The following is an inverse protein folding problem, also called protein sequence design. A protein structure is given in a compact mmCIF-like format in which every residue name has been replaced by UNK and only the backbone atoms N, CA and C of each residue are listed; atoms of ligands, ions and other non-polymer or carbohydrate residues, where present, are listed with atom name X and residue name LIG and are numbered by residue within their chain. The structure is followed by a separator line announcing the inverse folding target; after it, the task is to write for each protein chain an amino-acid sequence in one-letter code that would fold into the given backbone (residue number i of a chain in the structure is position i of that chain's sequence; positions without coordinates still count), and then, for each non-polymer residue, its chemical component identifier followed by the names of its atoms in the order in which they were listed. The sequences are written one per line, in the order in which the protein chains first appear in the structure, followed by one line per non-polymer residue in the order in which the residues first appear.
data_IF_887060656981
#
_entry.id   IF_887060656981
#
_cell.length_a   1.000
_cell.length_b   1.000
_cell.length_c   1.000
_cell.angle_alpha   90.00
_cell.angle_beta   90.00
_cell.angle_gamma   90.00
#
_symmetry.space_group_name_H-M   'P 1'
#
loop_
_entity.id
_entity.type
_entity.pdbx_description
1 polymer ?
#
# COMPACT_ATOMS: atom_id res chain seq x y z
N UNK A 1 -24.70 -49.38 -29.87
CA UNK A 1 -26.10 -49.43 -28.51
C UNK A 1 -27.28 -49.37 -29.60
N UNK A 2 -27.54 -49.34 -30.76
CA UNK A 2 -28.51 -48.99 -31.06
C UNK A 2 -28.89 -50.66 -31.74
N UNK A 3 -27.98 -51.12 -31.75
CA UNK A 3 -28.12 -53.08 -32.41
C UNK A 3 -28.43 -53.48 -30.59
N UNK A 4 -27.48 -53.26 -29.94
CA UNK A 4 -27.94 -53.88 -28.56
C UNK A 4 -29.65 -53.68 -28.17
N UNK A 5 -29.90 -52.45 -28.23
CA UNK A 5 -31.00 -51.95 -28.29
C UNK A 5 -32.40 -52.29 -29.02
N UNK A 6 -31.97 -52.67 -30.12
CA UNK A 6 -32.89 -53.23 -31.15
C UNK A 6 -33.30 -54.76 -30.80
N UNK A 7 -32.42 -55.41 -30.50
CA UNK A 7 -32.33 -57.08 -29.81
C UNK A 7 -33.33 -57.33 -28.68
N UNK A 8 -32.66 -56.31 -27.81
CA UNK A 8 -33.61 -56.50 -26.42
C UNK A 8 -34.74 -56.11 -26.42
N UNK A 9 -35.49 -54.92 -27.47
CA UNK A 9 -37.33 -54.66 -27.95
C UNK A 9 -37.48 -55.75 -28.37
N UNK A 10 -36.91 -56.43 -29.51
CA UNK A 10 -37.19 -57.79 -29.66
C UNK A 10 -37.67 -59.05 -28.88
N UNK A 11 -36.27 -59.08 -28.01
CA UNK A 11 -36.64 -60.00 -26.95
C UNK A 11 -37.95 -59.65 -25.87
N UNK A 12 -38.29 -58.43 -25.52
CA UNK A 12 -39.33 -58.26 -24.55
C UNK A 12 -40.33 -58.40 -25.18
N UNK A 13 -40.34 -57.80 -26.41
CA UNK A 13 -41.97 -58.51 -27.47
C UNK A 13 -42.13 -59.46 -27.09
N UNK A 14 -41.20 -60.40 -27.25
CA UNK A 14 -41.28 -61.90 -27.60
C UNK A 14 -42.05 -62.32 -26.37
N UNK A 15 -41.52 -61.66 -25.12
CA UNK A 15 -42.30 -61.70 -23.81
C UNK A 15 -43.44 -61.91 -22.85
N UNK A 16 -44.53 -60.77 -24.36
CA UNK A 16 -45.69 -60.45 -24.18
C UNK A 16 -45.82 -59.18 -23.52
N UNK A 17 -44.18 -58.23 -23.22
CA UNK A 17 -44.73 -57.16 -21.97
C UNK A 17 -45.48 -56.02 -23.20
N UNK A 18 -46.66 -55.32 -22.84
CA UNK A 18 -46.78 -54.34 -23.68
C UNK A 18 -46.19 -53.11 -24.40
N UNK A 19 -46.17 -52.78 -25.36
CA UNK A 19 -45.29 -51.80 -26.22
C UNK A 19 -45.05 -50.55 -24.82
N UNK A 20 -46.05 -50.16 -24.04
CA UNK A 20 -45.50 -48.91 -23.41
C UNK A 20 -44.51 -49.05 -22.12
N UNK A 21 -44.98 -51.18 -22.06
CA UNK A 21 -43.58 -50.53 -20.75
C UNK A 21 -42.01 -51.27 -20.98
N UNK A 22 -42.29 -51.45 -22.41
CA UNK A 22 -41.13 -52.32 -23.12
C UNK A 22 -39.72 -50.83 -23.66
N UNK A 23 -40.04 -49.78 -23.76
CA UNK A 23 -39.54 -48.44 -23.86
C UNK A 23 -39.05 -48.12 -22.36
N UNK A 24 -39.77 -48.05 -21.53
CA UNK A 24 -39.50 -47.75 -19.98
C UNK A 24 -38.62 -48.83 -19.65
N UNK A 25 -38.62 -50.02 -20.00
CA UNK A 25 -37.31 -50.98 -19.35
C UNK A 25 -35.86 -50.69 -20.00
N UNK A 26 -36.14 -50.82 -21.53
CA UNK A 26 -35.18 -50.05 -22.34
C UNK A 26 -34.19 -49.07 -21.90
N UNK A 27 -34.77 -47.62 -21.54
CA UNK A 27 -34.44 -47.04 -21.13
C UNK A 27 -33.54 -47.07 -19.81
N UNK A 28 -34.26 -48.16 -19.08
CA UNK A 28 -34.04 -47.67 -17.80
C UNK A 28 -32.95 -49.40 -17.21
N UNK A 29 -32.60 -49.95 -18.19
CA UNK A 29 -32.01 -51.32 -18.13
C UNK A 29 -30.41 -50.18 -18.71
N UNK A 30 -30.54 -49.22 -20.03
CA UNK A 30 -29.86 -48.37 -20.44
C UNK A 30 -28.93 -47.30 -19.30
N UNK A 31 -29.81 -46.89 -18.91
CA UNK A 31 -29.49 -46.05 -17.58
C UNK A 31 -28.71 -46.84 -16.87
N UNK A 32 -28.58 -48.27 -16.51
CA UNK A 32 -28.02 -49.02 -15.31
C UNK A 32 -26.99 -49.09 -16.05
N UNK A 33 -27.02 -49.81 -17.49
CA UNK A 33 -25.63 -49.93 -18.03
C UNK A 33 -24.63 -48.99 -17.95
N UNK A 34 -25.55 -47.32 -17.89
CA UNK A 34 -24.34 -46.53 -18.52
C UNK A 34 -23.61 -46.31 -16.77
N UNK A 35 -24.41 -46.16 -15.72
CA UNK A 35 -24.24 -46.21 -14.42
C UNK A 35 -22.57 -47.41 -14.16
N UNK A 36 -23.81 -48.21 -14.30
CA UNK A 36 -22.16 -49.55 -13.85
C UNK A 36 -20.87 -49.22 -14.89
N UNK A 37 -21.05 -48.95 -15.72
CA UNK A 37 -19.95 -48.66 -16.40
C UNK A 37 -19.12 -47.06 -16.09
N UNK A 38 -19.86 -46.32 -15.11
CA UNK A 38 -19.22 -45.07 -14.53
C UNK A 38 -18.50 -45.73 -13.40
N UNK A 39 -19.15 -46.24 -12.70
CA UNK A 39 -18.81 -47.07 -11.44
C UNK A 39 -17.28 -47.90 -11.80
N UNK A 40 -17.73 -48.88 -12.41
CA UNK A 40 -16.75 -49.54 -12.94
C UNK A 40 -15.44 -48.93 -13.32
N UNK A 41 -15.42 -47.28 -14.21
CA UNK A 41 -14.72 -46.81 -14.42
C UNK A 41 -13.93 -46.01 -13.04
N UNK A 42 -14.87 -45.34 -12.43
CA UNK A 42 -14.47 -45.06 -11.18
C UNK A 42 -13.36 -46.06 -10.54
N UNK A 43 -14.08 -46.87 -9.74
CA UNK A 43 -13.14 -48.17 -9.41
C UNK A 43 -11.66 -48.22 -9.77
N UNK A 44 -11.46 -48.87 -11.33
CA UNK A 44 -10.09 -48.85 -12.08
C UNK A 44 -9.42 -47.69 -11.75
N UNK A 45 -10.25 -46.53 -11.48
CA UNK A 45 -9.29 -45.28 -11.54
C UNK A 45 -8.42 -44.90 -10.05
N UNK A 46 -9.33 -44.91 -9.03
CA UNK A 46 -8.81 -45.25 -7.94
C UNK A 46 -8.37 -46.39 -7.42
N UNK A 47 -8.15 -47.56 -8.29
CA UNK A 47 -7.58 -49.08 -7.53
C UNK A 47 -6.21 -48.73 -8.40
N UNK A 48 -5.78 -48.50 -9.69
CA UNK A 48 -5.16 -48.58 -10.65
C UNK A 48 -4.21 -47.33 -11.11
N UNK A 49 -5.07 -46.56 -11.60
CA UNK A 49 -4.65 -45.60 -11.75
C UNK A 49 -3.83 -44.47 -10.50
N UNK A 50 -4.07 -44.30 -9.14
CA UNK A 50 -3.75 -43.37 -8.28
C UNK A 50 -2.49 -44.04 -7.70
N UNK A 51 -2.20 -45.10 -7.71
CA UNK A 51 -1.36 -46.18 -7.35
C UNK A 51 0.21 -46.42 -8.34
N UNK A 52 -0.62 -46.30 -9.53
CA UNK A 52 0.93 -46.23 -10.45
C UNK A 52 1.39 -44.56 -10.27
N UNK A 53 0.19 -44.08 -10.29
CA UNK A 53 0.73 -42.49 -10.11
C UNK A 53 1.77 -41.78 -9.35
N UNK A 54 1.44 -42.23 -8.38
CA UNK A 54 2.15 -42.77 -6.34
C UNK A 54 3.62 -43.77 -6.84
N UNK A 55 3.35 -44.25 -7.54
CA UNK A 55 4.94 -45.24 -7.86
C UNK A 55 5.69 -44.06 -8.67
N UNK A 56 5.12 -43.70 -9.88
CA UNK A 56 5.78 -42.72 -10.89
C UNK A 56 6.68 -41.92 -9.64
N UNK A 57 5.47 -41.03 -8.92
CA UNK A 57 6.20 -39.82 -8.38
C UNK A 57 7.30 -40.29 -7.10
N UNK A 58 7.20 -40.92 -6.68
CA UNK A 58 8.27 -41.65 -5.39
C UNK A 58 9.22 -42.20 -5.98
N UNK A 59 9.80 -42.25 -7.29
CA UNK A 59 10.28 -42.21 -7.91
C UNK A 59 11.72 -41.00 -8.59
N UNK A 60 11.03 -40.12 -8.56
CA UNK A 60 10.99 -38.49 -9.40
C UNK A 60 12.13 -37.90 -8.24
N UNK A 61 12.10 -38.06 -6.62
CA UNK A 61 12.88 -38.00 -6.04
C UNK A 61 12.83 -35.79 -5.80
N UNK A 62 11.38 -35.36 -6.34
CA UNK A 62 11.49 -34.05 -6.29
C UNK A 62 10.06 -33.68 -5.39
N UNK A 63 10.16 -32.94 -4.27
CA UNK A 63 8.89 -32.58 -3.28
C UNK A 63 7.74 -32.25 -4.09
N UNK A 64 7.93 -31.19 -5.20
CA UNK A 64 7.05 -30.53 -5.97
C UNK A 64 5.55 -31.78 -6.30
N UNK A 65 6.42 -32.71 -7.27
CA UNK A 65 5.42 -33.59 -7.43
C UNK A 65 4.43 -34.55 -6.76
N UNK A 66 4.87 -34.59 -5.22
CA UNK A 66 4.30 -35.20 -4.26
C UNK A 66 2.90 -34.04 -3.77
N UNK A 67 3.09 -32.66 -3.50
CA UNK A 67 2.43 -31.72 -2.98
C UNK A 67 1.47 -31.96 -4.14
N UNK A 68 2.05 -31.28 -5.68
CA UNK A 68 0.60 -30.94 -6.68
C UNK A 68 -0.28 -32.61 -7.21
N UNK A 69 0.32 -33.62 -6.53
CA UNK A 69 0.03 -35.06 -7.02
C UNK A 69 -0.79 -35.98 -5.68
N UNK A 70 -0.97 -35.02 -4.76
CA UNK A 70 -1.23 -35.17 -3.11
C UNK A 70 -3.24 -36.12 -3.41
N UNK A 71 -3.49 -36.62 -2.44
CA UNK A 71 -4.61 -37.73 -2.47
C UNK A 71 -5.96 -36.79 -2.36
N UNK A 72 -5.78 -35.84 -1.98
CA UNK A 72 -6.88 -34.58 -2.85
C UNK A 72 -7.09 -33.75 -4.04
N UNK A 73 -6.31 -33.83 -4.87
CA UNK A 73 -6.05 -33.81 -6.11
C UNK A 73 -6.69 -34.90 -6.83
N UNK A 74 -5.62 -35.88 -6.75
CA UNK A 74 -6.10 -37.21 -7.41
C UNK A 74 -7.70 -37.80 -6.77
N UNK A 75 -8.02 -37.89 -5.82
CA UNK A 75 -9.16 -37.91 -5.64
C UNK A 75 -10.83 -37.27 -6.09
N UNK A 76 -10.04 -35.78 -6.34
CA UNK A 76 -10.77 -35.04 -7.17
C UNK A 76 -10.90 -35.45 -8.69
N UNK A 77 -9.49 -35.66 -9.20
CA UNK A 77 -9.85 -35.71 -10.47
C UNK A 77 -10.60 -37.27 -10.94
N UNK A 78 -10.31 -37.97 -9.99
CA UNK A 78 -11.46 -38.99 -10.17
C UNK A 78 -12.82 -39.21 -9.80
N UNK A 79 -12.97 -38.15 -9.76
CA UNK A 79 -14.86 -37.68 -9.10
C UNK A 79 -15.01 -37.36 -10.46
N UNK A 80 -14.58 -36.34 -11.04
CA UNK A 80 -14.61 -36.62 -12.54
C UNK A 80 -15.15 -37.40 -13.37
N UNK A 81 -14.24 -38.46 -13.25
CA UNK A 81 -14.87 -39.38 -14.10
C UNK A 81 -16.26 -39.59 -14.43
N UNK A 82 -16.84 -40.81 -13.89
CA UNK A 82 -18.27 -41.00 -13.87
C UNK A 82 -19.48 -40.37 -13.81
N UNK A 83 -19.53 -38.67 -14.08
CA UNK A 83 -20.44 -37.58 -14.33
C UNK A 83 -20.03 -37.44 -15.65
N UNK A 84 -18.25 -37.18 -16.16
CA UNK A 84 -18.57 -37.11 -17.82
C UNK A 84 -18.75 -38.29 -18.75
N UNK A 85 -18.64 -39.20 -17.76
CA UNK A 85 -18.77 -40.98 -18.61
C UNK A 85 -20.57 -40.99 -18.97
N UNK A 86 -21.16 -40.22 -17.47
CA UNK A 86 -22.76 -40.37 -17.66
C UNK A 86 -22.91 -39.13 -18.67
N UNK A 87 -22.53 -37.88 -18.70
CA UNK A 87 -22.97 -36.85 -19.59
C UNK A 87 -22.86 -37.23 -20.90
N UNK A 88 -21.54 -37.89 -21.58
CA UNK A 88 -21.35 -38.86 -22.80
C UNK A 88 -22.19 -39.59 -23.46
N UNK A 89 -22.79 -40.70 -22.52
CA UNK A 89 -23.64 -41.73 -22.86
C UNK A 89 -25.10 -41.19 -22.63
N UNK A 90 -25.50 -40.36 -21.38
CA UNK A 90 -27.06 -40.39 -21.23
C UNK A 90 -28.04 -40.19 -22.49
N UNK A 91 -27.17 -39.10 -23.45
CA UNK A 91 -28.14 -38.59 -24.67
C UNK A 91 -28.95 -40.16 -25.79
N UNK A 92 -27.77 -41.08 -25.38
CA UNK A 92 -27.94 -42.48 -26.15
C UNK A 92 -29.35 -43.21 -25.32
N UNK A 93 -29.36 -43.41 -24.24
CA UNK A 93 -30.63 -43.50 -23.44
C UNK A 93 -31.51 -43.07 -23.23
N UNK A 94 -31.26 -41.85 -23.14
CA UNK A 94 -33.09 -40.57 -23.00
C UNK A 94 -33.22 -40.15 -24.30
N UNK A 95 -32.70 -40.91 -25.39
CA UNK A 95 -33.16 -40.26 -27.16
C UNK A 95 -34.61 -39.72 -27.47
N UNK A 96 -35.69 -40.38 -26.22
CA UNK A 96 -37.24 -40.49 -26.47
C UNK A 96 -37.78 -38.70 -25.92
N UNK A 97 -36.82 -38.90 -24.58
CA UNK A 97 -37.38 -37.76 -23.10
C UNK A 97 -36.73 -36.32 -23.77
N UNK A 98 -37.01 -35.54 -24.31
CA UNK A 98 -35.64 -34.41 -24.33
C UNK A 98 -35.81 -33.47 -23.36
N UNK A 99 -36.92 -33.34 -22.50
CA UNK A 99 -37.19 -33.20 -21.48
C UNK A 99 -35.96 -33.33 -19.89
N UNK A 100 -36.35 -34.43 -19.61
CA UNK A 100 -36.26 -35.28 -18.95
C UNK A 100 -34.13 -35.44 -18.95
N UNK A 101 -33.57 -35.32 -20.68
CA UNK A 101 -32.69 -35.23 -21.12
C UNK A 101 -31.61 -34.11 -20.57
N UNK A 102 -32.41 -32.93 -20.33
CA UNK A 102 -32.09 -31.43 -20.45
C UNK A 102 -31.77 -31.44 -19.38
N UNK A 103 -32.63 -31.68 -18.37
CA UNK A 103 -32.81 -31.44 -17.17
C UNK A 103 -31.41 -32.34 -16.55
N UNK A 104 -31.18 -33.60 -16.44
CA UNK A 104 -30.23 -34.87 -16.23
C UNK A 104 -29.16 -34.31 -16.86
N UNK A 105 -28.70 -33.23 -17.77
CA UNK A 105 -27.63 -33.02 -18.07
C UNK A 105 -27.48 -31.77 -17.66
N UNK A 106 -28.19 -31.08 -17.03
CA UNK A 106 -27.99 -29.66 -16.15
C UNK A 106 -27.48 -30.01 -14.78
N UNK A 107 -28.31 -30.97 -14.27
CA UNK A 107 -27.13 -31.44 -12.96
C UNK A 107 -26.56 -32.16 -12.75
N UNK A 108 -26.24 -33.09 -13.83
CA UNK A 108 -24.05 -33.34 -14.31
C UNK A 108 -23.72 -32.52 -14.53
N UNK A 109 -23.52 -31.53 -15.00
CA UNK A 109 -22.99 -30.51 -15.45
C UNK A 109 -22.68 -29.52 -13.93
N UNK A 110 -23.87 -29.27 -13.26
CA UNK A 110 -23.58 -28.64 -11.97
C UNK A 110 -22.74 -29.32 -10.86
N UNK A 111 -22.54 -30.52 -11.18
CA UNK A 111 -22.29 -31.76 -10.04
C UNK A 111 -20.20 -31.57 -10.72
N UNK A 112 -20.07 -31.42 -12.21
CA UNK A 112 -18.66 -31.31 -13.12
C UNK A 112 -18.39 -30.21 -12.59
N UNK A 113 -18.71 -28.99 -12.16
CA UNK A 113 -18.17 -27.58 -11.78
C UNK A 113 -18.06 -27.78 -10.16
N UNK A 114 -19.41 -28.26 -9.69
CA UNK A 114 -18.86 -28.52 -7.79
C UNK A 114 -17.12 -28.92 -8.09
N UNK A 115 -16.90 -30.71 -8.49
CA UNK A 115 -15.49 -31.31 -8.59
C UNK A 115 -14.82 -30.35 -9.20
N UNK A 116 -14.86 -29.72 -10.04
CA UNK A 116 -13.46 -28.53 -10.98
C UNK A 116 -13.16 -27.79 -9.92
N UNK A 117 -14.64 -26.91 -9.08
CA UNK A 117 -14.04 -26.23 -8.63
C UNK A 117 -13.19 -27.05 -7.25
N UNK A 118 -13.41 -27.78 -6.46
CA UNK A 118 -13.21 -28.24 -5.60
C UNK A 118 -11.34 -28.61 -6.08
N UNK A 119 -11.62 -29.25 -7.14
CA UNK A 119 -10.05 -29.77 -7.57
C UNK A 119 -9.04 -28.35 -8.15
N UNK A 120 -9.47 -27.33 -8.21
CA UNK A 120 -8.93 -25.79 -8.42
C UNK A 120 -8.46 -25.92 -7.26
N UNK A 121 -9.19 -25.45 -6.18
CA UNK A 121 -9.22 -25.39 -4.74
C UNK A 121 -8.00 -25.94 -4.31
N UNK A 122 -8.27 -27.67 -4.26
CA UNK A 122 -7.14 -28.67 -4.01
C UNK A 122 -5.56 -28.19 -4.62
N UNK A 123 -5.68 -27.67 -6.01
CA UNK A 123 -4.61 -27.37 -6.72
C UNK A 123 -4.11 -25.85 -5.56
N UNK A 124 -4.40 -25.43 -5.75
CA UNK A 124 -4.64 -23.68 -4.61
C UNK A 124 -3.93 -24.73 -3.29
N UNK A 125 -4.09 -25.02 -2.66
CA UNK A 125 -3.64 -25.19 -1.05
C UNK A 125 -2.37 -26.09 -1.39
N UNK A 126 -2.08 -26.86 -2.80
CA UNK A 126 -1.01 -27.79 -3.25
C UNK A 126 0.15 -26.71 -3.36
N UNK A 127 -0.01 -25.71 -4.07
CA UNK A 127 0.99 -24.20 -4.17
C UNK A 127 1.07 -23.78 -3.32
N UNK A 128 0.06 -23.88 -2.40
CA UNK A 128 0.71 -22.78 -0.95
C UNK A 128 1.44 -23.90 0.15
N UNK A 129 1.24 -25.06 -0.02
CA UNK A 129 2.57 -26.19 0.35
C UNK A 129 3.61 -26.14 0.21
N UNK A 130 4.24 -26.00 -1.30
CA UNK A 130 5.19 -25.53 -1.80
C UNK A 130 5.24 -24.48 -1.76
N UNK A 131 4.76 -23.32 -1.51
CA UNK A 131 5.47 -22.07 -1.43
C UNK A 131 6.22 -21.77 0.34
N UNK A 132 5.42 -22.52 1.24
CA UNK A 132 5.43 -22.76 2.35
C UNK A 132 7.09 -23.53 3.18
N UNK A 133 7.50 -24.03 1.95
CA UNK A 133 8.44 -25.10 2.07
C UNK A 133 10.10 -24.09 1.78
N UNK A 134 9.99 -23.29 0.47
CA UNK A 134 10.57 -22.09 0.22
C UNK A 134 11.08 -21.50 1.55
N UNK A 135 12.34 -21.36 1.49
CA UNK A 135 12.96 -20.57 2.54
C UNK A 135 13.04 -19.19 2.17
N UNK A 136 12.80 -19.05 0.86
CA UNK A 136 13.05 -17.23 0.85
C UNK A 136 11.36 -16.88 0.98
N UNK A 137 10.53 -17.48 1.45
CA UNK A 137 8.72 -17.45 1.52
C UNK A 137 8.42 -17.34 3.12
N UNK A 138 9.97 -18.43 3.92
CA UNK A 138 9.60 -18.22 5.29
C UNK A 138 9.39 -17.37 6.19
N UNK A 139 7.98 -16.77 6.92
CA UNK A 139 8.06 -15.72 7.21
C UNK A 139 7.40 -14.63 6.96
N UNK A 140 6.71 -14.87 5.30
CA UNK A 140 5.61 -14.19 5.09
C UNK A 140 4.45 -14.67 5.29
N UNK A 141 3.41 -13.90 5.23
CA UNK A 141 1.88 -13.99 5.49
C UNK A 141 1.29 -14.30 4.02
N UNK A 142 1.86 -15.70 3.42
CA UNK A 142 0.88 -16.12 2.54
C UNK A 142 -0.11 -16.30 2.25
N UNK A 143 -1.25 -16.79 3.00
CA UNK A 143 -2.09 -17.77 3.37
C UNK A 143 -3.38 -16.88 2.82
N UNK A 144 -2.91 -15.46 2.92
CA UNK A 144 -3.99 -14.56 2.66
C UNK A 144 -4.31 -14.06 1.36
N UNK A 145 -3.08 -14.49 0.58
CA UNK A 145 -3.63 -14.59 -0.71
C UNK A 145 -3.86 -15.53 -1.70
N UNK A 146 -3.80 -16.86 -0.86
CA UNK A 146 -3.93 -18.28 -1.42
C UNK A 146 -5.63 -18.13 -0.92
N UNK A 147 -5.58 -18.05 0.22
CA UNK A 147 -7.73 -17.79 0.47
C UNK A 147 -8.33 -16.92 -0.11
N UNK A 148 -8.21 -15.70 -1.03
CA UNK A 148 -8.29 -14.96 -1.96
C UNK A 148 -8.09 -15.79 -3.62
N UNK A 149 -7.45 -16.43 -4.07
CA UNK A 149 -7.54 -17.21 -4.97
C UNK A 149 -8.23 -18.34 -5.06
N UNK A 150 -8.77 -18.88 -3.90
CA UNK A 150 -9.54 -19.78 -3.60
C UNK A 150 -11.21 -19.60 -3.56
N UNK A 151 -11.55 -17.93 -3.01
CA UNK A 151 -12.55 -17.27 -3.02
C UNK A 151 -12.91 -16.80 -4.55
N UNK A 152 -12.06 -16.71 -5.28
CA UNK A 152 -12.33 -16.41 -6.66
C UNK A 152 -12.35 -17.16 -7.76
N UNK A 153 -11.95 -18.59 -7.40
CA UNK A 153 -12.20 -20.01 -8.25
C UNK A 153 -13.70 -20.08 -7.70
N UNK A 154 -14.09 -19.87 -6.57
CA UNK A 154 -15.50 -20.46 -6.01
C UNK A 154 -16.55 -19.58 -6.56
N UNK A 155 -16.52 -18.05 -6.40
CA UNK A 155 -17.01 -17.18 -7.40
C UNK A 155 -17.31 -17.33 -8.69
N UNK A 156 -16.30 -17.86 -9.52
CA UNK A 156 -16.40 -17.98 -11.05
C UNK A 156 -17.22 -19.37 -11.15
N UNK A 157 -16.98 -20.72 -10.43
CA UNK A 157 -17.69 -21.75 -10.26
C UNK A 157 -19.25 -21.61 -9.72
N UNK A 158 -19.50 -20.29 -9.13
CA UNK A 158 -21.11 -20.12 -8.42
C UNK A 158 -21.80 -19.01 -9.84
N UNK A 159 -20.80 -18.90 -10.49
CA UNK A 159 -20.97 -17.44 -11.71
C UNK A 159 -22.02 -18.46 -12.48
N UNK A 160 -20.92 -20.05 -13.10
CA UNK A 160 -21.09 -21.01 -13.84
C UNK A 160 -22.20 -21.72 -13.56
N UNK A 161 -22.58 -22.15 -12.50
CA UNK A 161 -23.47 -23.16 -11.87
C UNK A 161 -24.77 -22.34 -12.11
N UNK A 162 -24.95 -20.87 -11.73
CA UNK A 162 -25.90 -19.97 -12.25
C UNK A 162 -26.64 -19.78 -13.13
N UNK A 163 -25.40 -19.72 -14.58
CA UNK A 163 -25.34 -19.64 -15.45
C UNK A 163 -26.25 -20.82 -16.25
N UNK A 164 -25.62 -21.90 -15.56
CA UNK A 164 -26.08 -23.85 -16.30
C UNK A 164 -27.55 -23.84 -16.03
N UNK A 165 -27.80 -23.31 -14.55
CA UNK A 165 -29.78 -23.71 -14.01
C UNK A 165 -30.45 -22.44 -15.25
N UNK A 166 -30.33 -20.97 -15.26
CA UNK A 166 -30.85 -20.13 -15.82
C UNK A 166 -30.70 -20.38 -17.51
N UNK A 167 -30.42 -21.23 -17.86
CA UNK A 167 -29.76 -21.74 -19.33
C UNK A 167 -29.20 -20.01 -20.04
N UNK A 168 -28.42 -19.08 -19.80
CA UNK A 168 -27.68 -17.99 -20.15
C UNK A 168 -26.25 -18.24 -20.21
N UNK A 169 -25.23 -17.59 -20.99
CA UNK A 169 -24.35 -17.31 -21.39
C UNK A 169 -23.80 -17.05 -19.96
N UNK A 170 -22.67 -17.21 -19.61
CA UNK A 170 -22.07 -16.99 -18.63
C UNK A 170 -21.41 -15.56 -18.73
N UNK A 171 -21.05 -15.20 -19.33
CA UNK A 171 -20.23 -14.06 -20.02
C UNK A 171 -21.78 -12.86 -19.95
N UNK A 172 -22.76 -13.06 -20.11
CA UNK A 172 -23.52 -12.39 -19.70
C UNK A 172 -24.30 -11.83 -18.46
N UNK A 173 -24.15 -12.89 -17.80
CA UNK A 173 -24.07 -12.86 -15.85
C UNK A 173 -22.99 -11.96 -15.45
N UNK A 174 -21.59 -12.45 -16.21
CA UNK A 174 -20.53 -11.45 -15.83
C UNK A 174 -20.37 -10.20 -16.38
N UNK A 175 -21.06 -9.99 -17.51
CA UNK A 175 -21.22 -8.47 -18.07
C UNK A 175 -21.67 -7.35 -16.91
N UNK A 176 -22.96 -8.29 -16.65
CA UNK A 176 -24.16 -7.77 -16.10
C UNK A 176 -23.80 -7.55 -14.40
N UNK A 177 -23.41 -8.27 -14.21
CA UNK A 177 -22.29 -8.05 -12.83
C UNK A 177 -21.62 -7.32 -13.12
N UNK A 178 -20.60 -7.52 -13.52
CA UNK A 178 -19.57 -6.62 -13.95
C UNK A 178 -19.99 -4.65 -14.07
N UNK A 179 -20.95 -4.71 -14.98
CA UNK A 179 -21.35 -3.26 -15.25
C UNK A 179 -22.36 -2.75 -14.10
N UNK A 180 -23.00 -3.77 -13.00
CA UNK A 180 -23.47 -2.74 -11.71
C UNK A 180 -22.06 -2.70 -10.46
N UNK A 181 -20.96 -3.39 -10.75
CA UNK A 181 -20.16 -3.51 -9.86
C UNK A 181 -19.52 -2.15 -9.97
N UNK A 182 -19.08 -1.69 -11.28
CA UNK A 182 -18.76 -0.42 -11.85
C UNK A 182 -19.17 1.05 -11.17
N UNK A 183 -20.54 0.72 -11.17
CA UNK A 183 -21.11 1.82 -10.18
C UNK A 183 -20.93 1.57 -8.99
N UNK A 184 -21.17 0.84 -7.84
CA UNK A 184 -20.99 0.48 -6.64
C UNK A 184 -19.56 1.04 -6.44
N UNK A 185 -18.69 0.83 -7.09
CA UNK A 185 -17.13 1.02 -7.46
C UNK A 185 -17.39 2.45 -7.01
N UNK A 186 -18.08 3.01 -7.93
CA UNK A 186 -17.59 4.95 -8.23
C UNK A 186 -18.23 5.27 -7.11
N UNK A 187 -19.41 4.19 -6.48
CA UNK A 187 -20.19 5.45 -5.46
C UNK A 187 -19.24 5.25 -3.85
N UNK A 188 -18.08 3.89 -3.67
CA UNK A 188 -17.82 3.83 -2.91
C UNK A 188 -15.98 4.10 -2.69
N UNK A 189 -15.67 5.12 -3.89
CA UNK A 189 -14.59 5.35 -4.62
C UNK A 189 -13.64 5.90 -3.45
N UNK A 190 -14.70 7.00 -2.93
CA UNK A 190 -13.63 8.07 -1.79
C UNK A 190 -13.76 7.04 -0.63
N UNK A 191 -14.97 6.25 -0.19
CA UNK A 191 -14.93 5.65 1.16
C UNK A 191 -13.10 4.87 0.51
N UNK A 192 -13.71 3.77 -0.21
CA UNK A 192 -12.15 2.71 -0.54
C UNK A 192 -10.59 3.98 -0.48
N UNK A 193 -10.41 4.58 -1.27
CA UNK A 193 -9.69 5.75 -0.60
C UNK A 193 -9.27 5.93 0.21
N UNK A 194 -9.96 6.62 1.06
CA UNK A 194 -10.08 7.08 2.42
C UNK A 194 -9.22 5.89 3.46
N UNK A 195 -9.77 4.60 3.09
CA UNK A 195 -9.34 3.32 3.79
C UNK A 195 -8.12 3.25 3.31
N UNK A 196 -8.04 3.00 2.38
CA UNK A 196 -6.40 2.40 1.89
C UNK A 196 -5.33 3.67 2.38
N UNK A 197 -5.81 4.99 2.61
CA UNK A 197 -4.70 6.28 2.77
C UNK A 197 -4.53 5.97 4.38
N UNK A 198 -5.86 5.44 5.27
CA UNK A 198 -5.25 5.23 6.54
C UNK A 198 -4.46 4.67 6.82
N UNK A 199 -4.91 2.77 6.29
CA UNK A 199 -3.76 1.53 6.28
C UNK A 199 -2.33 2.65 5.90
N UNK A 200 -2.28 3.08 4.77
CA UNK A 200 -0.95 3.75 4.18
C UNK A 200 -0.55 4.45 5.41
N UNK A 201 -0.95 5.73 5.80
CA UNK A 201 -0.82 6.59 6.96
C UNK A 201 -0.27 5.99 8.30
N UNK A 202 -0.66 4.81 8.72
CA UNK A 202 -0.69 3.80 9.60
C UNK A 202 0.85 3.45 9.62
N UNK A 203 0.80 2.25 8.16
CA UNK A 203 1.81 1.53 8.25
C UNK A 203 3.53 2.17 8.01
N UNK A 204 3.54 3.32 6.95
CA UNK A 204 4.36 3.82 6.89
C UNK A 204 4.88 4.85 8.11
N UNK A 205 4.28 5.26 9.26
CA UNK A 205 4.31 5.44 10.64
C UNK A 205 4.39 7.14 9.94
N UNK A 206 3.75 7.80 8.80
CA UNK A 206 3.92 8.73 8.05
C UNK A 206 3.48 10.12 9.40
N UNK A 207 2.41 9.79 10.10
CA UNK A 207 1.54 10.41 11.03
C UNK A 207 1.13 9.57 12.02
N UNK A 208 1.40 10.48 13.31
CA UNK A 208 0.45 10.33 14.44
C UNK A 208 -0.06 11.04 15.86
N UNK A 209 -1.16 10.57 16.18
CA UNK A 209 -1.82 11.34 17.05
C UNK A 209 -0.68 11.88 18.37
N UNK A 210 -0.71 13.76 18.15
CA UNK A 210 0.55 14.40 18.88
C UNK A 210 1.19 14.74 17.95
N UNK A 211 1.57 14.47 16.75
CA UNK A 211 2.31 14.84 15.99
C UNK A 211 1.87 16.95 15.75
N UNK A 212 2.78 17.57 15.14
CA UNK A 212 2.46 18.68 14.96
C UNK A 212 2.92 19.07 13.16
N UNK A 213 1.89 18.92 12.96
CA UNK A 213 2.12 19.05 10.84
C UNK A 213 1.62 20.72 10.34
N UNK A 214 1.99 21.02 9.45
CA UNK A 214 1.72 21.77 8.39
C UNK A 214 1.17 21.58 6.89
N UNK A 215 0.13 22.09 6.76
CA UNK A 215 -0.36 21.44 5.37
C UNK A 215 -1.18 22.91 5.05
N UNK A 216 -0.56 23.93 4.38
CA UNK A 216 -1.15 25.25 4.22
C UNK A 216 -2.45 24.97 3.00
N UNK A 217 -2.29 23.88 2.48
CA UNK A 217 -3.41 23.92 1.16
C UNK A 217 -4.37 23.89 2.17
N UNK A 218 -5.08 22.96 3.30
CA UNK A 218 -5.83 22.67 4.01
C UNK A 218 -5.82 23.85 5.20
N UNK A 219 -5.84 24.27 5.33
CA UNK A 219 -5.44 25.33 6.10
C UNK A 219 -4.97 24.55 7.87
N UNK A 220 -4.47 23.91 7.77
CA UNK A 220 -3.83 22.79 9.10
C UNK A 220 -2.50 23.38 9.46
N UNK A 221 -2.27 23.76 10.27
CA UNK A 221 -0.61 23.99 11.34
C UNK A 221 -1.03 24.17 12.79
N UNK A 222 -0.78 22.86 13.50
CA UNK A 222 -0.70 22.82 14.55
C UNK A 222 -1.30 21.11 14.80
N UNK A 223 -1.50 20.67 16.27
CA UNK A 223 -1.34 19.18 16.46
C UNK A 223 -2.67 18.40 16.29
N UNK A 224 -1.81 17.45 15.71
CA UNK A 224 -2.72 16.02 15.01
C UNK A 224 -3.15 15.50 16.63
N UNK A 225 -4.77 15.68 16.92
CA UNK A 225 -5.44 15.25 17.89
C UNK A 225 -6.13 13.55 17.48
N UNK A 226 -6.84 13.37 16.29
CA UNK A 226 -7.06 11.91 16.08
C UNK A 226 -6.62 11.88 14.34
N UNK A 227 -6.59 10.63 14.57
CA UNK A 227 -6.28 9.73 12.91
C UNK A 227 -6.93 8.61 13.25
N UNK A 228 -8.04 8.37 12.01
CA UNK A 228 -8.98 7.61 12.10
C UNK A 228 -8.84 7.30 10.61
N UNK A 229 -9.63 5.71 10.12
CA UNK A 229 -9.75 5.33 8.59
C UNK A 229 -10.11 6.41 7.68
N UNK A 230 -11.28 7.49 7.96
CA UNK A 230 -12.02 8.49 6.92
C UNK A 230 -11.31 10.08 7.68
N UNK A 231 -10.71 9.91 8.35
CA UNK A 231 -10.56 11.71 9.09
C UNK A 231 -9.25 11.22 9.40
N UNK A 232 -8.77 12.87 9.43
CA UNK A 232 -7.43 13.37 10.35
C UNK A 232 -7.96 14.37 10.88
N UNK A 233 -7.77 15.07 12.03
CA UNK A 233 -8.32 16.12 13.15
C UNK A 233 -7.23 16.30 13.56
N UNK A 234 -6.95 17.80 12.55
CA UNK A 234 -6.27 18.59 13.45
C UNK A 234 -6.18 20.24 14.01
N UNK A 235 -5.82 20.08 15.20
CA UNK A 235 -5.80 21.56 16.36
C UNK A 235 -4.95 22.43 16.14
N UNK A 236 -5.31 23.41 14.91
CA UNK A 236 -4.57 24.48 14.51
C UNK A 236 -4.41 25.07 16.17
N UNK A 237 -3.21 26.15 15.72
CA UNK A 237 -3.01 26.98 16.83
C UNK A 237 -3.68 28.59 17.48
N UNK A 238 -4.84 28.63 16.68
CA UNK A 238 -5.96 29.71 16.48
C UNK A 238 -7.00 28.18 17.68
N UNK A 239 -6.95 27.50 17.93
CA UNK A 239 -7.48 26.73 19.22
C UNK A 239 -9.00 25.93 17.64
N UNK A 240 -8.94 26.27 16.79
CA UNK A 240 -9.83 25.45 15.74
C UNK A 240 -9.39 24.32 15.00
N UNK A 241 -10.42 23.45 14.85
CA UNK A 241 -10.21 22.11 14.33
C UNK A 241 -10.39 21.84 12.87
N UNK A 242 -9.28 21.71 12.03
CA UNK A 242 -9.31 21.24 10.69
C UNK A 242 -9.08 19.65 10.43
N UNK A 243 -10.30 19.37 9.58
CA UNK A 243 -10.79 17.96 9.43
C UNK A 243 -10.50 17.72 7.45
N UNK A 244 -9.26 16.97 8.03
CA UNK A 244 -8.41 16.37 6.29
C UNK A 244 -8.51 15.18 6.19
N UNK A 245 -9.53 14.54 5.13
CA UNK A 245 -9.46 12.94 4.47
C UNK A 245 -7.91 12.54 4.40
N UNK A 246 -7.87 11.10 4.88
CA UNK A 246 -6.68 10.75 4.77
C UNK A 246 -6.29 10.66 3.28
N UNK A 247 -6.70 10.61 2.59
CA UNK A 247 -6.29 10.67 1.11
C UNK A 247 -5.43 11.86 0.56
N UNK A 248 -6.22 13.00 1.16
CA UNK A 248 -5.35 14.38 1.06
C UNK A 248 -3.58 13.97 1.91
N UNK A 249 -3.21 13.42 2.64
CA UNK A 249 -1.72 13.70 3.52
C UNK A 249 -1.25 12.60 2.67
N UNK A 250 -1.80 11.35 1.85
CA UNK A 250 -0.82 10.61 0.88
C UNK A 250 -0.45 11.07 -0.55
N UNK A 251 -1.44 12.06 -1.03
CA UNK A 251 -1.56 12.47 -2.22
C UNK A 251 -0.35 14.06 -2.47
N UNK A 252 -1.47 14.67 -0.86
CA UNK A 252 -0.51 15.82 -0.92
C UNK A 252 0.64 16.21 -0.45
N UNK A 253 1.91 17.08 -0.03
CA UNK A 253 2.68 17.40 0.75
C UNK A 253 2.36 18.07 2.34
N UNK A 254 3.05 16.96 3.20
CA UNK A 254 2.67 18.04 4.01
C UNK A 254 3.84 18.36 5.36
N UNK A 255 4.03 18.99 5.76
CA UNK A 255 5.65 19.20 6.80
C UNK A 255 4.80 18.82 7.86
N UNK A 256 5.79 17.32 8.72
CA UNK A 256 5.66 16.87 9.77
C UNK A 256 6.92 17.44 10.72
N UNK A 257 6.50 17.94 12.11
CA UNK A 257 7.62 18.19 12.69
C UNK A 257 8.19 17.53 13.88
N UNK A 258 7.63 16.31 13.81
CA UNK A 258 8.37 15.40 14.92
C UNK A 258 9.82 15.44 14.60
N UNK A 259 10.21 15.09 13.53
CA UNK A 259 11.65 15.22 13.36
C UNK A 259 12.12 16.66 14.01
N UNK A 260 11.35 18.09 14.52
CA UNK A 260 12.42 18.99 14.99
C UNK A 260 12.44 18.39 16.34
N UNK A 261 11.45 17.54 16.75
CA UNK A 261 11.27 17.18 18.43
C UNK A 261 12.39 16.56 18.23
N UNK A 262 12.68 15.24 17.71
CA UNK A 262 13.43 14.16 17.53
C UNK A 262 14.69 14.61 18.22
N UNK A 263 15.15 15.48 17.07
CA UNK A 263 16.16 15.88 17.29
C UNK A 263 16.68 17.11 18.18
N UNK A 264 15.86 17.22 18.89
CA UNK A 264 15.90 18.38 20.53
C UNK A 264 16.73 19.87 19.48
N UNK A 265 16.05 20.41 18.49
CA UNK A 265 16.82 21.47 18.23
C UNK A 265 15.72 21.83 17.24
N UNK A 266 15.75 23.65 17.29
CA UNK A 266 14.67 24.14 16.29
C UNK A 266 15.09 25.15 15.61
N UNK A 267 14.87 25.54 14.68
CA UNK A 267 15.97 25.86 13.63
C UNK A 267 15.51 27.61 13.60
N UNK A 268 16.38 28.65 13.83
CA UNK A 268 16.33 30.11 13.68
C UNK A 268 17.24 30.61 12.28
N UNK A 269 16.19 30.61 11.49
CA UNK A 269 16.98 31.30 10.20
C UNK A 269 16.48 32.85 10.26
N UNK A 270 17.48 33.92 10.17
CA UNK A 270 17.03 35.30 9.95
C UNK A 270 17.67 36.10 9.50
N UNK A 271 17.97 37.22 8.90
CA UNK A 271 18.76 37.99 8.46
C UNK A 271 18.67 39.68 8.80
N UNK A 272 19.67 40.61 8.79
CA UNK A 272 19.71 42.03 8.88
C UNK A 272 20.29 42.52 7.93
N UNK A 273 19.95 43.36 7.42
CA UNK A 273 20.41 44.10 6.30
C UNK A 273 21.41 45.20 6.87
N UNK A 274 22.54 44.93 6.37
CA UNK A 274 23.73 46.13 6.69
C UNK A 274 24.00 47.38 5.84
N UNK A 275 24.13 48.13 5.89
CA UNK A 275 24.45 49.62 5.17
C UNK A 275 25.83 49.51 4.75
N UNK A 276 25.81 48.61 3.20
CA UNK A 276 27.24 48.86 2.61
C UNK A 276 27.81 49.86 2.42
N UNK A 277 27.71 51.26 2.90
CA UNK A 277 28.53 52.29 3.34
C UNK A 277 29.81 52.26 4.29
N UNK A 278 28.52 51.66 5.15
CA UNK A 278 29.33 51.17 6.69
C UNK A 278 30.93 50.38 6.54
N UNK A 279 30.82 49.23 5.31
CA UNK A 279 31.57 48.58 4.99
C UNK A 279 33.25 49.28 4.67
N UNK A 280 34.22 48.56 5.40
CA UNK A 280 35.22 49.53 5.02
C UNK A 280 36.69 48.26 5.36
N UNK A 281 37.80 48.62 5.38
CA UNK A 281 38.82 48.19 5.58
C UNK A 281 39.16 48.45 7.57
N UNK A 282 39.61 47.64 8.47
CA UNK A 282 39.97 47.99 9.71
C UNK A 282 41.05 48.62 9.39
N UNK A 283 41.10 49.66 10.99
CA UNK A 283 42.07 50.59 10.92
C UNK A 283 42.71 49.30 11.79
N UNK A 284 44.07 50.45 11.83
CA UNK A 284 45.39 49.73 12.81
C UNK A 284 45.29 49.37 14.26
N UNK A 285 44.74 50.05 14.76
CA UNK A 285 44.48 50.37 15.79
C UNK A 285 42.96 49.06 16.20
N UNK A 286 42.05 49.41 15.93
CA UNK A 286 41.14 48.38 15.84
C UNK A 286 41.31 46.97 15.35
N UNK A 287 42.46 46.70 14.60
CA UNK A 287 42.93 45.25 14.36
C UNK A 287 43.23 45.18 15.41
N UNK A 288 44.24 45.77 16.24
CA UNK A 288 45.32 45.54 17.27
C UNK A 288 44.38 45.53 18.65
N UNK A 289 43.53 46.24 18.64
CA UNK A 289 42.33 45.68 20.05
C UNK A 289 41.66 44.92 19.48
N UNK A 290 40.91 44.25 18.51
CA UNK A 290 40.06 43.06 18.77
C UNK A 290 41.08 42.06 18.50
N UNK A 291 42.43 41.93 18.22
CA UNK A 291 43.28 40.54 18.56
C UNK A 291 43.56 40.38 20.06
N UNK A 292 43.39 41.40 21.10
CA UNK A 292 43.18 41.22 22.38
C UNK A 292 42.12 40.49 22.80
N UNK A 293 41.23 40.19 21.92
CA UNK A 293 39.41 39.92 22.21
C UNK A 293 39.46 38.32 22.21
N UNK A 294 39.38 37.68 23.75
CA UNK A 294 39.13 36.49 23.43
C UNK A 294 38.25 35.42 22.43
N UNK A 295 37.24 36.11 21.20
CA UNK A 295 36.85 35.83 20.36
C UNK A 295 37.21 35.61 18.95
N UNK A 296 38.95 36.11 19.17
CA UNK A 296 39.55 36.10 18.04
C UNK A 296 40.48 35.33 18.09
N UNK A 297 40.78 34.24 18.93
CA UNK A 297 41.10 32.94 19.02
C UNK A 297 40.85 31.85 17.53
N UNK A 298 41.62 31.62 16.81
CA UNK A 298 41.00 30.84 15.61
C UNK A 298 40.88 31.63 14.36
N UNK A 299 41.01 33.17 14.94
CA UNK A 299 40.71 33.61 13.48
C UNK A 299 41.69 33.91 12.40
N UNK A 300 41.25 33.17 11.69
CA UNK A 300 42.10 33.62 10.08
C UNK A 300 42.29 34.53 9.53
N UNK A 301 43.50 35.37 8.98
CA UNK A 301 42.89 36.51 8.35
C UNK A 301 42.84 35.93 6.85
N UNK A 302 42.19 37.04 6.20
CA UNK A 302 42.24 36.94 4.64
C UNK A 302 42.79 37.94 4.09
N UNK A 303 44.07 38.36 4.75
CA UNK A 303 45.08 39.25 3.97
C UNK A 303 45.70 40.02 4.87
N UNK A 304 46.40 41.19 3.91
CA UNK A 304 47.01 42.42 4.85
C UNK A 304 46.04 42.99 5.78
N UNK A 305 44.75 43.16 4.90
CA UNK A 305 43.82 44.45 5.02
C UNK A 305 42.22 43.84 5.47
N UNK A 306 41.97 43.74 6.95
CA UNK A 306 40.61 42.95 7.37
C UNK A 306 39.68 43.78 7.23
N UNK A 307 38.49 43.46 6.85
CA UNK A 307 37.25 43.91 6.97
C UNK A 307 36.12 44.19 7.98
N UNK A 308 35.83 44.87 8.05
CA UNK A 308 34.98 45.54 9.44
C UNK A 308 33.98 44.42 9.58
N UNK A 309 33.13 44.30 8.33
CA UNK A 309 32.41 43.10 8.19
C UNK A 309 32.69 41.65 8.42
N UNK A 310 34.11 41.11 7.74
CA UNK A 310 34.42 40.44 8.11
C UNK A 310 34.66 39.49 9.93
N UNK A 311 35.68 40.15 10.13
CA UNK A 311 35.20 40.63 11.79
C UNK A 311 33.73 40.56 12.87
N UNK A 312 33.03 41.38 12.19
CA UNK A 312 31.68 40.98 12.94
C UNK A 312 31.04 39.44 12.26
N UNK A 313 31.32 39.17 11.28
CA UNK A 313 30.97 37.91 11.00
C UNK A 313 31.27 36.69 11.78
N UNK A 314 32.78 36.51 12.21
CA UNK A 314 33.86 35.91 12.77
C UNK A 314 33.33 36.04 14.44
N UNK A 315 32.91 37.41 14.95
CA UNK A 315 32.21 37.21 16.22
C UNK A 315 31.00 36.81 16.48
N UNK A 316 29.87 36.73 15.60
CA UNK A 316 29.06 36.45 15.81
C UNK A 316 28.90 34.64 15.38
N UNK A 317 29.52 34.43 14.74
CA UNK A 317 30.07 32.85 14.85
C UNK A 317 30.11 32.43 16.02
N UNK A 318 31.57 33.08 17.13
CA UNK A 318 31.80 32.61 18.17
C UNK A 318 30.76 32.96 19.43
N UNK A 319 30.18 33.83 19.50
CA UNK A 319 29.09 34.58 20.42
C UNK A 319 27.91 33.13 20.03
N UNK A 320 27.10 32.75 19.01
CA UNK A 320 26.72 31.68 18.62
C UNK A 320 27.41 30.35 19.10
N UNK A 321 28.41 30.01 19.01
CA UNK A 321 28.93 28.81 19.26
C UNK A 321 28.95 28.93 20.95
N UNK A 322 29.33 29.52 21.65
CA UNK A 322 29.46 29.94 23.24
C UNK A 322 28.18 30.19 23.73
N UNK A 323 27.16 30.55 23.00
CA UNK A 323 25.67 30.84 23.73
C UNK A 323 25.41 29.67 24.27
N UNK A 324 24.30 29.45 25.53
CA UNK A 324 24.48 28.41 26.18
C UNK A 324 23.37 28.00 25.60
N UNK A 325 21.92 28.50 25.17
CA UNK A 325 20.79 28.27 24.04
C UNK A 325 20.99 27.66 23.19
N UNK A 326 22.11 27.21 22.59
CA UNK A 326 22.33 27.45 20.94
C UNK A 326 22.67 25.77 20.81
N UNK A 327 22.38 25.03 20.08
CA UNK A 327 22.37 24.17 19.97
C UNK A 327 23.72 23.48 19.49
N UNK A 328 24.63 22.93 20.03
CA UNK A 328 26.36 23.24 19.69
C UNK A 328 26.72 21.56 18.48
N UNK A 329 25.33 20.64 18.12
CA UNK A 329 25.68 19.87 17.59
C UNK A 329 25.20 19.88 15.80
N UNK A 330 24.28 21.08 16.06
CA UNK A 330 23.71 21.53 14.97
C UNK A 330 24.64 22.65 14.17
N UNK A 331 24.20 22.66 12.88
CA UNK A 331 24.83 23.68 11.69
C UNK A 331 24.59 25.29 12.59
N UNK A 332 25.65 25.83 13.01
CA UNK A 332 25.90 27.06 13.42
C UNK A 332 26.35 28.16 12.22
N UNK A 333 25.77 29.08 11.44
CA UNK A 333 26.69 30.17 10.24
C UNK A 333 25.84 30.81 10.23
N UNK A 334 26.73 31.63 10.00
CA UNK A 334 26.86 33.40 9.90
C UNK A 334 27.26 33.66 8.90
N UNK A 335 26.78 34.07 7.57
CA UNK A 335 27.00 34.06 5.87
C UNK A 335 26.51 35.14 5.19
N UNK A 336 27.00 35.86 4.69
CA UNK A 336 26.49 37.30 3.63
C UNK A 336 26.06 36.77 2.48
N UNK A 337 24.85 37.19 2.15
CA UNK A 337 24.03 37.19 1.22
C UNK A 337 24.24 37.39 0.31
N UNK A 338 23.59 37.80 -1.24
CA UNK A 338 23.50 38.82 -2.27
C UNK A 338 23.37 39.99 -1.65
N UNK A 339 23.73 41.18 -2.18
CA UNK A 339 23.65 42.31 -2.01
C UNK A 339 22.22 42.81 -2.59
N UNK A 340 21.60 43.55 -2.19
CA UNK A 340 19.87 43.96 -2.32
C UNK A 340 20.54 45.71 -2.52
N UNK A 341 19.06 46.09 -2.91
CA UNK A 341 18.79 47.79 -2.56
C UNK A 341 18.34 47.95 -1.20
N UNK A 342 18.27 47.33 -0.80
CA UNK A 342 18.35 47.34 0.89
C UNK A 342 19.44 47.17 1.63
N UNK A 343 20.69 47.04 1.42
CA UNK A 343 21.75 47.16 2.31
C UNK A 343 22.35 45.60 1.80
N UNK A 344 23.11 44.82 2.02
CA UNK A 344 24.39 43.62 3.17
C UNK A 344 22.98 42.61 3.56
N UNK A 345 22.67 41.60 3.26
CA UNK A 345 21.86 40.51 4.35
C UNK A 345 23.10 39.96 4.86
N UNK A 346 22.68 39.84 6.54
CA UNK A 346 24.01 38.92 6.81
C UNK A 346 23.15 37.75 7.82
N UNK A 347 22.91 36.84 7.44
CA UNK A 347 22.35 35.75 7.27
C UNK A 347 23.13 35.25 9.09
N UNK A 348 21.88 34.89 9.77
CA UNK A 348 22.28 33.81 11.16
C UNK A 348 21.36 32.91 10.90
N UNK A 349 22.42 31.82 10.97
CA UNK A 349 21.57 29.99 10.65
C UNK A 349 22.04 29.37 11.96
N UNK A 350 20.76 28.92 12.82
CA UNK A 350 21.48 28.14 13.82
C UNK A 350 20.46 27.70 14.70
N UNK A 351 20.32 26.97 15.58
CA UNK A 351 19.20 26.30 16.08
C UNK A 351 19.68 26.13 17.68
N UNK A 352 17.91 26.72 18.27
CA UNK A 352 17.82 26.57 19.89
C UNK A 352 17.91 25.21 20.09
N UNK A 353 18.55 24.92 21.28
CA UNK A 353 18.88 23.39 22.01
C UNK A 353 17.77 23.06 21.97
N UNK A 354 16.55 23.91 22.87
CA UNK A 354 14.78 23.74 23.46
C UNK A 354 14.38 23.87 22.31
N UNK A 355 13.36 23.11 21.95
CA UNK A 355 12.14 23.19 20.82
C UNK A 355 10.85 23.97 21.33
N UNK A 356 10.69 24.53 22.38
CA UNK A 356 9.76 25.20 23.24
C UNK A 356 9.61 26.34 22.39
N UNK A 357 8.27 26.83 21.83
CA UNK A 357 8.17 27.95 21.07
C UNK A 357 8.72 29.24 21.93
N UNK A 358 7.51 29.25 23.60
CA UNK A 358 8.47 30.21 24.23
C UNK A 358 10.01 30.73 24.24
N UNK A 359 10.54 29.79 24.38
CA UNK A 359 12.11 29.44 24.64
C UNK A 359 12.90 30.02 23.75
N UNK A 360 12.01 29.50 22.10
CA UNK A 360 13.19 29.58 20.81
C UNK A 360 12.79 31.51 20.48
N UNK A 361 11.51 31.80 20.96
CA UNK A 361 11.19 33.57 20.14
C UNK A 361 11.81 34.02 21.52
N UNK A 362 12.57 33.41 22.63
CA UNK A 362 13.11 34.40 23.61
C UNK A 362 14.74 34.56 23.20
N UNK A 363 15.41 33.46 23.23
CA UNK A 363 16.85 32.97 22.31
C UNK A 363 16.56 33.77 21.12
N UNK A 364 15.83 33.78 20.21
CA UNK A 364 15.60 34.96 18.75
C UNK A 364 16.13 36.30 18.94
N UNK A 365 15.05 36.48 19.84
CA UNK A 365 14.61 38.39 20.10
C UNK A 365 16.30 38.82 20.78
N UNK A 366 16.99 37.62 22.22
CA UNK A 366 17.76 38.03 23.00
C UNK A 366 19.38 38.02 21.64
N UNK A 367 19.66 37.05 21.17
CA UNK A 367 20.07 36.79 20.05
C UNK A 367 20.25 37.98 18.58
N UNK A 368 19.15 38.54 18.78
CA UNK A 368 19.34 39.57 17.70
C UNK A 368 19.41 41.21 18.26
N UNK A 369 18.79 41.54 19.53
CA UNK A 369 19.19 42.54 20.60
C UNK A 369 20.53 42.73 20.55
N UNK A 370 21.27 41.50 20.86
CA UNK A 370 22.87 41.59 21.16
C UNK A 370 23.75 41.52 19.64
N UNK A 371 23.04 41.44 18.88
CA UNK A 371 23.64 41.69 17.43
C UNK A 371 23.35 43.20 16.93
N UNK A 372 22.44 43.73 17.13
CA UNK A 372 22.01 45.35 16.86
C UNK A 372 23.03 46.40 18.09
N UNK A 373 23.09 45.76 19.40
CA UNK A 373 23.83 46.30 20.04
C UNK A 373 25.35 46.44 19.53
N UNK A 374 26.14 45.50 19.13
CA UNK A 374 27.57 45.32 18.87
C UNK A 374 27.69 45.47 17.55
N UNK A 375 26.66 46.01 17.02
CA UNK A 375 26.94 46.36 15.39
C UNK A 375 28.28 47.56 15.28
N UNK A 376 27.63 48.10 16.42
CA UNK A 376 28.17 49.98 16.48
C UNK A 376 29.83 49.09 16.75
N UNK A 377 29.87 48.17 17.46
CA UNK A 377 31.55 48.31 17.71
C UNK A 377 32.17 47.90 16.68
N UNK A 378 32.27 47.58 15.57
CA UNK A 378 32.40 47.08 14.57
C UNK A 378 32.45 48.38 13.59
N UNK A 379 31.79 49.56 13.75
CA UNK A 379 31.66 50.52 12.59
C UNK A 379 30.38 49.90 11.65
N UNK A 380 29.86 49.32 11.71
CA UNK A 380 28.44 48.61 11.20
C UNK A 380 27.45 49.68 11.84
N UNK A 381 26.61 49.64 10.54
CA UNK A 381 24.93 50.03 10.94
C UNK A 381 24.13 49.44 9.93
N UNK A 382 22.95 49.11 10.31
CA UNK A 382 21.60 48.89 9.72
C UNK A 382 21.27 49.49 8.78
N UNK A 383 20.87 49.08 7.68
CA UNK A 383 20.06 49.80 6.24
C UNK A 383 18.71 50.25 6.41
N UNK A 384 18.88 51.24 6.85
CA UNK A 384 17.14 51.61 7.08
C UNK A 384 16.72 52.58 5.91
N UNK A 385 15.37 52.55 5.70
CA UNK A 385 14.64 53.67 4.35
C UNK A 385 14.58 54.77 5.08
N UNK A 386 15.51 55.92 4.70
CA UNK A 386 14.94 57.26 5.57
C UNK A 386 13.16 57.45 5.25
N UNK A 387 12.73 57.51 5.98
CA UNK A 387 11.40 58.22 6.60
C UNK A 387 11.73 59.62 6.45
N UNK A 388 11.42 60.25 4.83
CA UNK A 388 11.22 61.60 5.23
C UNK A 388 10.50 62.60 5.73
N UNK A 389 10.51 62.46 7.35
CA UNK A 389 9.91 63.02 8.36
C UNK A 389 10.21 64.79 7.94
N UNK A 390 9.62 65.51 6.80
CA UNK A 390 9.70 66.14 7.24
C UNK A 390 9.57 67.35 7.99
N UNK A 391 10.78 67.27 8.92
CA UNK A 391 10.58 68.43 9.97
C UNK A 391 10.08 69.87 9.37
N UNK A 392 8.99 69.81 9.76
CA UNK A 392 8.43 71.64 9.51
C UNK A 392 9.46 72.46 10.67
#
# INVERSE_FOLDING_TARGET
MNLINTELVQWLQQLGIAEGYVNLVVTATSIFVILLIAFILSRVCRKVVIPIIRKVTSKTGNSWDDHILNDEVLGNVCKLIPPIVVSALLPLALHGMPVLLSWSLRIIWIYIIIIAVKLFCAFISSLYAISCENEKYKGQSLKGFYQMLKLVVICIGAIIIISTLLDKNPLVILTGLGAGTAVLMLVFQDTIKGLVAGIQLSANDMLRPGDWISMPKYGADGDVIEVTLTTVKVRNWDKTITTIPPYALVNDSFQNWRGMFDEGGRRIKRSINIDMNTVRFCTKDELDYFKQQPWMEGFEPSGTDEVNLYIFRHYMDWYLKNHPEVHKGMTILVRQMQPTSEGMPIELYFFSADTAWLRYEHLQGEVFDHLLAVLHSFDLRVFQRSSSATTK
#
